data_IF_516360903871
#
_entry.id   IF_516360903871
#
_cell.length_a   1.000
_cell.length_b   1.000
_cell.length_c   1.000
_cell.angle_alpha   90.00
_cell.angle_beta   90.00
_cell.angle_gamma   90.00
#
_symmetry.space_group_name_H-M   'P 1'
#
loop_
_entity.id
_entity.type
_entity.pdbx_description
1 polymer ?
#
# COMPACT_ATOMS: atom_id res chain seq x y z
N UNK A 1 -17.97 -24.96 11.70
CA UNK A 1 -16.74 -24.64 11.78
C UNK A 1 -16.11 -24.18 10.48
N UNK A 2 -15.77 -24.81 9.91
CA UNK A 2 -14.94 -24.87 9.10
C UNK A 2 -15.67 -24.02 8.00
N UNK A 3 -17.20 -23.99 7.55
CA UNK A 3 -17.68 -23.12 6.44
C UNK A 3 -17.97 -22.20 7.12
N UNK A 4 -17.90 -21.55 7.98
CA UNK A 4 -17.79 -20.27 8.45
C UNK A 4 -16.62 -19.49 7.99
N UNK A 5 -15.09 -20.20 8.50
CA UNK A 5 -13.81 -19.60 8.23
C UNK A 5 -13.60 -19.49 6.51
N UNK A 6 -14.28 -20.82 5.87
CA UNK A 6 -14.38 -20.25 4.10
C UNK A 6 -15.34 -19.31 4.03
N UNK A 7 -16.26 -19.04 4.26
CA UNK A 7 -16.94 -17.83 3.78
C UNK A 7 -15.85 -16.76 4.31
N UNK A 8 -15.26 -16.37 5.56
CA UNK A 8 -14.98 -15.42 6.02
C UNK A 8 -13.62 -15.03 4.44
N UNK A 9 -13.02 -16.16 4.87
CA UNK A 9 -11.43 -16.07 3.37
C UNK A 9 -12.10 -16.11 2.33
N UNK A 10 -13.00 -16.13 1.91
CA UNK A 10 -13.60 -16.21 0.35
C UNK A 10 -13.69 -14.57 0.30
N UNK A 11 -15.01 -13.43 1.71
CA UNK A 11 -15.26 -12.68 1.76
C UNK A 11 -13.64 -11.77 1.23
N UNK A 12 -12.51 -12.12 2.69
CA UNK A 12 -11.36 -10.84 2.32
C UNK A 12 -10.64 -11.06 1.07
N UNK A 13 -10.58 -12.99 0.43
CA UNK A 13 -10.09 -12.58 -0.93
C UNK A 13 -10.80 -11.46 -1.92
N UNK A 14 -11.94 -11.48 -1.99
CA UNK A 14 -12.55 -10.71 -3.04
C UNK A 14 -12.37 -8.98 -2.57
N UNK A 15 -12.65 -8.39 -1.62
CA UNK A 15 -12.24 -7.07 -0.93
C UNK A 15 -10.45 -7.02 -1.79
N UNK A 16 -9.97 -7.59 -1.33
CA UNK A 16 -8.42 -7.77 -1.66
C UNK A 16 -8.25 -7.13 -3.08
N UNK A 17 -9.13 -8.22 -3.89
CA UNK A 17 -9.58 -8.50 -5.62
C UNK A 17 -9.74 -6.59 -6.18
N UNK A 18 -10.74 -6.43 -5.02
CA UNK A 18 -11.51 -5.18 -5.51
C UNK A 18 -10.04 -3.79 -5.46
N UNK A 19 -9.09 -3.43 -5.06
CA UNK A 19 -8.20 -3.06 -4.89
C UNK A 19 -7.07 -2.97 -5.87
N UNK A 20 -7.15 -2.31 -7.06
CA UNK A 20 -5.98 -2.27 -8.52
C UNK A 20 -5.70 -0.93 -8.03
N UNK A 21 -4.43 -1.16 -9.12
CA UNK A 21 -3.22 0.18 -9.23
C UNK A 21 -4.07 0.68 -10.18
N UNK A 22 -3.51 2.19 -9.50
CA UNK A 22 -3.65 3.47 -10.85
C UNK A 22 -2.37 3.16 -11.88
N UNK A 23 -2.45 3.14 -12.49
CA UNK A 23 -1.38 3.52 -14.00
C UNK A 23 -1.32 5.40 -14.56
N UNK A 24 -2.19 5.78 -14.76
CA UNK A 24 -2.52 7.18 -14.96
C UNK A 24 -1.29 8.17 -14.56
N UNK A 25 -1.17 8.20 -13.00
CA UNK A 25 0.10 8.74 -12.59
C UNK A 25 1.37 7.48 -12.19
N UNK A 26 2.60 7.94 -12.51
CA UNK A 26 3.62 7.37 -12.26
C UNK A 26 3.73 7.20 -10.99
N UNK A 27 3.81 5.80 -10.11
CA UNK A 27 4.43 5.84 -8.79
C UNK A 27 5.81 6.08 -8.65
N UNK A 28 6.55 6.81 -8.38
CA UNK A 28 8.22 7.13 -8.14
C UNK A 28 8.33 7.36 -6.17
N UNK A 29 8.23 6.49 -5.85
CA UNK A 29 8.83 6.70 -4.19
C UNK A 29 9.97 7.46 -3.75
N UNK A 30 10.06 8.07 -2.99
CA UNK A 30 10.83 9.19 -3.01
C UNK A 30 12.16 8.80 -1.88
N UNK A 31 13.12 8.88 -2.09
CA UNK A 31 13.88 8.13 -0.98
C UNK A 31 14.30 8.90 0.31
N UNK A 32 14.13 7.69 1.39
CA UNK A 32 14.61 8.38 2.75
C UNK A 32 15.52 7.91 3.57
N UNK A 33 17.02 8.70 3.88
CA UNK A 33 17.85 7.38 5.16
C UNK A 33 17.21 7.85 5.83
N UNK A 34 17.47 6.84 6.73
CA UNK A 34 17.41 6.34 8.17
C UNK A 34 18.32 5.99 9.09
N UNK A 35 18.56 5.69 10.73
CA UNK A 35 19.10 5.15 11.14
C UNK A 35 18.52 4.46 11.99
N UNK A 36 19.25 2.42 11.92
CA UNK A 36 18.72 1.57 13.08
C UNK A 36 19.62 1.48 13.94
N UNK A 37 19.41 1.66 15.44
CA UNK A 37 20.17 1.47 16.21
C UNK A 37 19.74 0.75 17.27
N UNK A 38 20.97 0.34 17.80
CA UNK A 38 20.88 -0.77 18.73
C UNK A 38 21.41 -0.89 20.21
N UNK A 39 21.07 -1.23 21.14
CA UNK A 39 21.77 -1.03 22.35
C UNK A 39 22.88 -0.94 22.47
N UNK A 40 24.15 -2.31 22.18
CA UNK A 40 25.06 -2.35 22.21
C UNK A 40 25.92 -1.80 21.04
N UNK A 41 25.52 -1.89 19.90
CA UNK A 41 26.35 -1.27 18.61
C UNK A 41 26.33 -0.59 17.89
N UNK A 42 25.51 0.67 18.24
CA UNK A 42 25.44 2.12 17.90
C UNK A 42 24.03 1.84 16.88
N UNK A 43 24.36 2.70 16.22
CA UNK A 43 23.23 3.68 14.88
C UNK A 43 23.86 3.36 13.47
N UNK A 44 23.12 2.46 13.01
CA UNK A 44 23.81 2.09 11.20
C UNK A 44 22.79 2.59 10.31
N UNK A 45 23.14 3.03 9.26
CA UNK A 45 22.47 4.02 8.21
C UNK A 45 21.70 2.76 7.37
N UNK A 46 20.57 3.37 7.01
CA UNK A 46 19.89 2.39 6.11
C UNK A 46 19.63 3.74 5.06
N UNK A 47 20.18 3.61 3.91
CA UNK A 47 20.26 4.60 2.67
C UNK A 47 18.81 3.91 1.45
N UNK A 48 18.29 2.67 1.91
CA UNK A 48 17.59 2.04 1.12
C UNK A 48 15.85 2.22 1.14
N UNK A 49 15.76 2.88 2.44
CA UNK A 49 14.46 3.47 2.82
C UNK A 49 13.56 4.29 1.83
N UNK A 50 12.49 4.04 1.46
CA UNK A 50 11.46 4.74 0.73
C UNK A 50 9.95 5.39 1.00
N UNK A 51 9.53 6.29 0.97
CA UNK A 51 8.52 6.79 1.50
C UNK A 51 7.28 6.76 0.46
N UNK A 52 6.11 6.24 0.59
CA UNK A 52 4.73 6.30 0.00
C UNK A 52 3.81 7.78 0.53
N UNK A 53 2.92 8.28 -0.24
CA UNK A 53 1.82 8.79 -0.59
C UNK A 53 1.01 8.11 0.18
N UNK A 54 -0.01 8.34 1.61
CA UNK A 54 -1.04 7.38 1.83
C UNK A 54 -2.20 7.35 0.92
N UNK A 55 -3.04 5.77 0.96
CA UNK A 55 -3.82 6.01 0.41
C UNK A 55 -5.16 7.00 0.05
N UNK A 56 -5.43 7.69 1.28
CA UNK A 56 -6.65 8.06 1.16
C UNK A 56 -6.17 9.62 0.67
N UNK A 57 -5.31 10.01 0.64
CA UNK A 57 -4.56 11.33 -0.57
C UNK A 57 -4.32 10.77 -1.69
N UNK A 58 -4.74 9.47 -1.94
CA UNK A 58 -4.82 9.35 -3.75
C UNK A 58 -5.63 9.62 -4.58
N UNK A 59 -6.19 9.76 -5.47
CA UNK A 59 -6.87 10.10 -6.91
C UNK A 59 -7.70 8.69 -6.97
N UNK A 60 -8.57 8.61 -6.57
CA UNK A 60 -9.27 7.01 -6.99
C UNK A 60 -10.49 7.30 -8.05
N UNK A 61 -10.46 6.58 -8.72
CA UNK A 61 -10.62 6.60 -10.28
C UNK A 61 -10.71 4.99 -10.76
N UNK A 62 -12.13 4.92 -11.51
CA UNK A 62 -12.44 3.97 -12.53
C UNK A 62 -11.23 3.02 -13.09
N UNK A 63 -11.03 1.75 -12.76
CA UNK A 63 -10.21 1.20 -13.63
C UNK A 63 -9.45 1.34 -15.11
N UNK A 64 -10.81 1.66 -16.08
CA UNK A 64 -10.70 1.98 -17.33
C UNK A 64 -10.89 3.24 -17.90
N UNK A 65 -10.50 4.09 -17.36
CA UNK A 65 -11.19 5.37 -17.27
C UNK A 65 -10.34 6.50 -16.25
N UNK A 66 -11.51 7.55 -16.42
CA UNK A 66 -10.67 8.53 -15.54
C UNK A 66 -11.63 9.38 -14.72
N UNK A 67 -12.86 8.74 -14.87
CA UNK A 67 -14.24 9.02 -13.90
C UNK A 67 -13.74 8.79 -12.52
N UNK A 68 -14.55 9.80 -11.75
CA UNK A 68 -13.91 10.16 -10.10
C UNK A 68 -14.84 8.76 -9.24
N UNK A 69 -13.99 7.71 -8.70
CA UNK A 69 -15.12 6.93 -7.61
C UNK A 69 -15.35 7.55 -6.28
N UNK A 70 -14.61 8.48 -5.79
CA UNK A 70 -14.63 9.49 -5.12
C UNK A 70 -14.21 10.88 -5.23
N UNK A 71 -15.66 11.57 -4.69
CA UNK A 71 -15.04 13.24 -4.92
C UNK A 71 -15.35 14.24 -3.48
#
# INVERSE_FOLDING_TARGET
MLQKAVLVALSMIAMALGQQFGTVTAETHPTLTWAKCTKSGGCATQSQGRIVLDADSRWLHDKNGYTNCYT
#
